data_IF_817379740517
#
_entry.id   IF_817379740517
#
_cell.length_a   1.000
_cell.length_b   1.000
_cell.length_c   1.000
_cell.angle_alpha   90.00
_cell.angle_beta   90.00
_cell.angle_gamma   90.00
#
_symmetry.space_group_name_H-M   'P 1'
#
loop_
_entity.id
_entity.type
_entity.pdbx_description
1 polymer ?
#
# COMPACT_ATOMS: atom_id res chain seq x y z
N UNK A 1 -18.38 -7.18 -23.37
CA UNK A 1 -17.13 -7.53 -23.00
C UNK A 1 -16.98 -6.67 -21.44
N UNK A 2 -16.40 -7.47 -20.52
CA UNK A 2 -16.18 -6.90 -18.71
C UNK A 2 -15.53 -5.53 -18.81
N UNK A 3 -16.68 -4.67 -18.25
CA UNK A 3 -16.01 -3.02 -18.11
C UNK A 3 -14.96 -3.21 -17.47
N UNK A 4 -13.85 -2.35 -17.78
CA UNK A 4 -12.37 -1.88 -17.34
C UNK A 4 -12.24 -0.11 -17.05
N UNK A 5 -11.81 0.19 -16.27
CA UNK A 5 -11.31 1.14 -15.40
C UNK A 5 -9.62 1.48 -15.47
N UNK A 6 -8.94 2.31 -16.23
CA UNK A 6 -7.65 2.60 -15.89
C UNK A 6 -7.20 3.55 -14.77
N UNK A 7 -6.67 2.89 -14.12
CA UNK A 7 -5.95 3.09 -13.10
C UNK A 7 -4.44 3.68 -12.86
N UNK A 8 -4.04 4.39 -12.22
CA UNK A 8 -2.45 4.87 -12.49
C UNK A 8 -2.16 4.14 -10.58
N UNK A 9 -1.02 3.30 -10.23
CA UNK A 9 -0.23 3.54 -8.97
C UNK A 9 1.59 4.06 -9.24
N UNK A 10 1.91 4.30 -7.87
CA UNK A 10 2.95 4.67 -7.95
C UNK A 10 3.78 3.29 -7.56
N UNK A 11 4.93 3.07 -7.42
CA UNK A 11 5.92 1.94 -7.06
C UNK A 11 6.54 2.38 -6.32
N UNK A 12 6.87 1.56 -5.17
CA UNK A 12 8.40 1.69 -4.01
C UNK A 12 9.70 1.75 -4.78
N UNK A 13 9.94 1.70 -5.79
CA UNK A 13 10.98 1.25 -6.43
C UNK A 13 11.73 3.30 -6.64
N UNK A 14 12.81 3.51 -6.14
CA UNK A 14 13.77 4.73 -6.00
C UNK A 14 14.53 4.58 -7.23
N UNK A 15 15.31 5.85 -7.77
CA UNK A 15 15.99 5.98 -8.97
C UNK A 15 17.86 5.14 -8.34
N UNK A 16 17.72 4.85 -7.41
CA UNK A 16 18.87 4.12 -7.16
C UNK A 16 19.00 2.26 -6.67
N UNK A 17 17.32 2.28 -7.47
CA UNK A 17 16.98 0.91 -7.47
C UNK A 17 16.62 -0.15 -6.16
N UNK A 18 16.89 0.83 -5.28
CA UNK A 18 16.17 0.51 -3.79
C UNK A 18 14.58 0.80 -3.33
N UNK A 19 14.12 0.04 -2.39
CA UNK A 19 12.37 0.58 -2.54
C UNK A 19 12.24 1.64 -0.98
N UNK A 20 11.10 1.57 -1.31
CA UNK A 20 10.27 2.59 0.13
C UNK A 20 9.25 1.24 0.65
N UNK A 21 9.04 0.97 1.76
CA UNK A 21 8.21 0.62 2.14
C UNK A 21 6.67 1.15 2.34
N UNK A 22 5.32 0.17 1.39
CA UNK A 22 4.54 0.95 0.88
C UNK A 22 3.23 -0.98 1.51
N UNK A 23 2.31 -0.19 2.31
CA UNK A 23 1.34 -1.57 2.59
C UNK A 23 0.29 -1.09 2.12
N UNK A 24 -0.91 -2.37 1.67
CA UNK A 24 -2.11 -2.24 1.68
C UNK A 24 -2.92 -2.89 1.87
N UNK A 25 -4.21 -2.62 3.04
CA UNK A 25 -5.13 -3.57 4.15
C UNK A 25 -6.12 -3.61 3.36
N UNK A 26 -6.92 -4.40 3.17
CA UNK A 26 -7.99 -4.74 2.62
C UNK A 26 -9.45 -5.40 3.88
N UNK A 27 -10.31 -4.46 3.92
CA UNK A 27 -11.27 -5.05 5.30
C UNK A 27 -10.81 -5.24 6.78
N UNK A 28 -9.53 -4.43 6.94
CA UNK A 28 -9.15 -4.27 8.08
C UNK A 28 -9.59 -2.62 8.75
N UNK A 29 -9.45 -2.31 10.30
CA UNK A 29 -9.93 -1.39 11.05
C UNK A 29 -8.71 -0.61 11.23
N UNK A 30 -8.68 0.44 11.04
CA UNK A 30 -7.65 1.44 11.95
C UNK A 30 -7.02 0.90 12.62
N UNK A 31 -7.39 0.35 13.43
CA UNK A 31 -6.83 0.42 15.19
C UNK A 31 -5.85 -0.90 15.12
N UNK A 32 -6.13 -1.69 14.21
CA UNK A 32 -5.63 -3.40 13.82
C UNK A 32 -4.81 -2.82 13.05
N UNK A 33 -5.07 -1.85 12.04
CA UNK A 33 -3.54 -1.57 11.52
C UNK A 33 -2.49 -0.52 11.77
N UNK A 34 -3.09 0.14 12.36
CA UNK A 34 -1.82 1.17 13.40
C UNK A 34 -1.15 -0.16 14.62
N UNK A 35 -1.92 -0.70 15.01
CA UNK A 35 -1.00 -1.81 15.85
C UNK A 35 -0.14 -2.85 15.32
N UNK A 36 -0.42 -3.14 14.27
CA UNK A 36 0.47 -4.02 13.31
C UNK A 36 1.49 -3.29 12.82
N UNK A 37 1.45 -2.02 12.62
CA UNK A 37 2.31 -1.40 11.78
C UNK A 37 3.26 -0.75 12.87
N UNK A 38 2.74 -0.03 14.48
CA UNK A 38 3.46 -0.27 15.23
C UNK A 38 4.30 -1.42 15.70
N UNK A 39 4.31 -1.94 15.63
CA UNK A 39 4.70 -3.51 15.99
C UNK A 39 6.08 -3.56 15.28
N UNK A 40 5.89 -3.62 13.71
CA UNK A 40 6.89 -3.38 12.74
C UNK A 40 7.57 -2.50 12.66
N UNK A 41 7.35 -1.06 13.15
CA UNK A 41 7.87 -0.08 13.26
C UNK A 41 8.97 -0.05 14.28
N UNK A 42 8.43 -1.05 15.56
CA UNK A 42 9.50 -0.85 16.55
C UNK A 42 10.31 -2.11 16.83
N UNK A 43 10.05 -2.80 15.71
CA UNK A 43 11.11 -4.47 15.25
C UNK A 43 12.01 -3.99 14.43
N UNK A 44 11.56 -3.26 13.16
CA UNK A 44 12.68 -2.60 11.86
C UNK A 44 13.42 -1.31 12.49
N UNK A 45 13.09 -0.70 13.65
CA UNK A 45 13.39 1.14 13.81
C UNK A 45 13.39 1.83 12.44
N UNK A 46 11.75 1.84 12.05
CA UNK A 46 11.25 2.59 11.26
C UNK A 46 11.04 3.91 11.35
N UNK A 47 11.27 4.95 10.50
CA UNK A 47 10.99 6.94 10.48
C UNK A 47 9.48 6.49 10.75
N UNK A 48 8.65 7.64 10.47
CA UNK A 48 7.09 7.52 10.79
C UNK A 48 7.18 6.96 9.23
N UNK A 49 5.27 6.02 9.67
CA UNK A 49 4.73 5.39 8.87
C UNK A 49 3.07 6.14 9.05
N UNK A 50 3.04 6.92 7.51
CA UNK A 50 1.45 7.68 7.30
C UNK A 50 0.71 6.12 6.80
N UNK A 51 -0.47 7.03 7.68
CA UNK A 51 -1.67 5.36 7.33
C UNK A 51 -2.85 6.44 6.54
N UNK A 52 -2.70 6.10 5.45
CA UNK A 52 -4.12 6.87 4.45
C UNK A 52 -5.57 5.78 4.35
N UNK A 53 -6.34 6.68 4.43
CA UNK A 53 -7.62 5.75 4.51
C UNK A 53 -7.94 5.79 2.98
N UNK A 54 -8.31 4.36 2.31
CA UNK A 54 -8.81 4.41 0.70
C UNK A 54 -10.28 4.44 0.58
N UNK A 55 -10.81 3.49 1.84
CA UNK A 55 -12.01 3.26 1.81
C UNK A 55 -12.35 3.15 3.21
N UNK A 56 -13.57 4.21 3.66
CA UNK A 56 -14.06 4.67 5.15
C UNK A 56 -14.24 3.43 5.97
N UNK A 57 -13.73 3.56 6.84
CA UNK A 57 -13.24 2.52 8.39
C UNK A 57 -13.01 1.11 7.62
N UNK A 58 -11.99 0.72 6.75
CA UNK A 58 -12.21 -0.58 5.82
C UNK A 58 -11.25 -0.78 5.16
N UNK A 59 -10.19 0.10 4.50
CA UNK A 59 -9.42 -0.13 3.50
C UNK A 59 -8.35 0.86 3.64
N UNK A 60 -6.99 0.51 4.06
CA UNK A 60 -5.95 1.72 4.13
C UNK A 60 -4.43 1.14 3.81
N UNK A 61 -3.81 2.32 3.46
CA UNK A 61 -2.40 1.96 2.70
C UNK A 61 -1.70 2.98 3.25
N UNK A 62 -0.62 2.03 3.70
CA UNK A 62 0.68 3.17 4.37
C UNK A 62 1.84 3.32 3.88
N UNK A 63 3.23 4.36 4.17
CA UNK A 63 3.82 4.70 3.06
C UNK A 63 4.87 4.84 4.58
N UNK A 64 6.30 4.48 4.17
CA UNK A 64 7.28 4.64 5.21
C UNK A 64 8.74 4.76 4.46
N UNK A 65 8.98 6.07 4.51
CA UNK A 65 10.02 6.96 3.92
C UNK A 65 11.70 6.00 4.37
N UNK A 66 11.56 5.07 4.51
CA UNK A 66 12.89 4.46 4.52
C UNK A 66 13.43 3.97 3.29
N UNK A 67 14.35 4.06 2.53
CA UNK A 67 15.14 3.52 1.66
C UNK A 67 15.93 2.23 2.26
N UNK A 68 15.30 1.00 1.89
CA UNK A 68 15.89 -0.48 1.57
C UNK A 68 16.03 -1.19 0.62
N UNK A 69 16.90 -2.28 0.79
CA UNK A 69 16.70 -2.97 -0.56
C UNK A 69 15.70 -4.12 -0.83
N UNK A 70 15.61 -4.58 -1.72
CA UNK A 70 14.28 -5.67 -2.15
C UNK A 70 14.03 -6.61 -1.52
N UNK A 71 14.79 -7.51 -0.88
CA UNK A 71 15.11 -8.35 0.11
C UNK A 71 14.43 -7.99 1.57
N UNK A 72 14.87 -6.84 2.04
CA UNK A 72 14.23 -6.26 3.33
C UNK A 72 13.14 -5.90 3.21
N UNK A 73 12.33 -5.05 1.62
CA UNK A 73 11.34 -5.02 2.05
C UNK A 73 10.38 -5.90 1.95
N UNK A 74 10.67 -6.83 0.90
CA UNK A 74 9.44 -7.86 1.00
C UNK A 74 9.72 -8.53 2.60
N UNK A 75 10.96 -9.04 3.34
CA UNK A 75 10.83 -9.50 4.77
C UNK A 75 10.32 -8.49 5.77
N UNK A 76 9.95 -6.86 5.73
CA UNK A 76 9.29 -6.47 6.66
C UNK A 76 7.40 -6.23 6.21
N UNK A 77 7.38 -6.41 4.62
CA UNK A 77 6.18 -6.78 4.40
C UNK A 77 5.50 -7.52 4.86
N UNK A 78 6.30 -9.13 4.91
CA UNK A 78 5.75 -10.27 4.90
C UNK A 78 5.88 -10.67 6.12
N UNK A 79 6.40 -9.87 6.97
CA UNK A 79 6.26 -9.61 8.62
C UNK A 79 4.81 -9.08 8.88
N UNK A 80 4.34 -8.20 8.71
CA UNK A 80 3.69 -7.51 8.60
C UNK A 80 1.91 -8.26 8.98
N UNK A 81 1.56 -8.06 9.25
CA UNK A 81 0.12 -8.91 10.36
C UNK A 81 -0.93 -8.67 9.10
N UNK A 82 -1.99 -9.40 8.54
CA UNK A 82 -3.17 -8.32 7.79
C UNK A 82 -2.74 -7.73 6.46
N UNK A 83 -1.23 -7.32 6.36
CA UNK A 83 -1.27 -6.98 4.56
C UNK A 83 -1.91 -7.71 3.47
N UNK A 84 -3.04 -7.26 2.56
CA UNK A 84 -3.40 -8.11 2.09
C UNK A 84 -2.61 -8.68 0.81
N UNK A 85 -3.18 -10.06 0.71
CA UNK A 85 -2.06 -11.06 0.18
C UNK A 85 -1.79 -11.19 -1.35
N UNK A 86 -2.75 -10.79 -2.24
CA UNK A 86 -3.13 -9.80 -3.38
C UNK A 86 -1.91 -9.13 -3.55
N UNK A 87 -1.95 -8.20 -2.88
CA UNK A 87 -0.65 -6.65 -2.73
C UNK A 87 0.48 -7.51 -2.58
N UNK A 88 0.63 -8.43 -1.73
CA UNK A 88 1.77 -8.86 -1.37
C UNK A 88 2.60 -10.07 -2.44
N UNK A 89 1.53 -10.97 -2.91
CA UNK A 89 1.76 -11.83 -3.88
C UNK A 89 2.47 -11.13 -5.43
N UNK A 90 1.57 -10.11 -5.68
CA UNK A 90 1.73 -9.52 -7.31
C UNK A 90 3.21 -8.51 -6.53
N UNK A 91 3.21 -7.92 -5.58
CA UNK A 91 4.35 -6.97 -5.09
C UNK A 91 5.83 -7.90 -4.89
N UNK A 92 5.51 -8.89 -4.81
CA UNK A 92 6.88 -9.88 -4.84
C UNK A 92 7.35 -10.24 -6.17
N UNK A 93 6.23 -11.06 -7.06
CA UNK A 93 6.50 -11.26 -8.54
C UNK A 93 6.69 -10.35 -9.33
N UNK A 94 6.15 -9.24 -9.44
CA UNK A 94 6.90 -7.61 -10.00
C UNK A 94 8.09 -7.29 -9.62
N UNK A 95 8.54 -7.79 -8.17
CA UNK A 95 9.64 -7.56 -8.12
C UNK A 95 9.54 -5.50 -7.39
N UNK A 96 8.63 -5.31 -7.22
CA UNK A 96 7.74 -3.82 -6.66
C UNK A 96 6.54 -3.62 -6.06
N UNK A 97 6.40 -3.15 -5.14
CA UNK A 97 4.97 -3.35 -4.53
C UNK A 97 4.33 -1.37 -5.29
N UNK A 98 3.29 -1.63 -5.28
CA UNK A 98 2.41 -0.53 -6.34
C UNK A 98 0.92 -0.23 -5.34
N UNK A 99 1.32 0.98 -5.22
CA UNK A 99 -0.36 1.99 -4.45
C UNK A 99 -0.90 2.25 -5.24
N UNK A 100 -2.32 2.40 -5.46
CA UNK A 100 -3.08 3.11 -6.35
C UNK A 100 -3.00 4.78 -5.94
N UNK A 101 -3.17 5.28 -6.56
CA UNK A 101 -3.28 7.05 -6.54
C UNK A 101 -4.42 7.56 -6.90
N UNK A 102 -4.89 6.77 -8.23
CA UNK A 102 -6.14 7.27 -9.10
C UNK A 102 -7.46 7.15 -8.05
N UNK A 103 -8.42 7.76 -8.01
CA UNK A 103 -9.41 7.54 -6.62
C UNK A 103 -10.00 6.42 -7.37
N UNK A 104 -10.75 5.76 -6.17
CA UNK A 104 -11.48 4.46 -6.46
C UNK A 104 -12.90 5.06 -5.96
N UNK A 105 -14.11 5.04 -7.20
CA UNK A 105 -15.52 5.43 -6.75
C UNK A 105 -15.15 6.98 -6.23
N UNK A 106 -14.71 7.73 -6.89
CA UNK A 106 -14.57 9.13 -6.68
C UNK A 106 -13.87 9.67 -5.29
N UNK A 107 -13.39 8.66 -4.82
CA UNK A 107 -12.27 9.19 -3.15
C UNK A 107 -11.41 8.86 -3.34
N UNK A 108 -10.03 10.03 -3.11
CA UNK A 108 -8.95 9.48 -3.14
C UNK A 108 -8.02 9.13 -1.62
N UNK A 109 -7.19 8.70 -1.66
CA UNK A 109 -6.46 8.41 -0.22
C UNK A 109 -6.26 9.62 0.46
N UNK A 110 -7.09 9.24 1.99
CA UNK A 110 -6.87 10.52 3.02
C UNK A 110 -5.68 10.17 3.86
N UNK A 111 -5.01 10.66 4.12
CA UNK A 111 -4.36 10.62 5.48
C UNK A 111 -4.39 10.78 6.95
N UNK A 112 -5.14 9.86 7.41
CA UNK A 112 -5.76 9.80 8.80
C UNK A 112 -5.15 9.54 10.37
N UNK A 113 -4.20 9.00 10.12
CA UNK A 113 -3.19 8.67 11.15
C UNK A 113 -1.55 8.71 10.52
N UNK A 114 -0.51 8.81 11.70
CA UNK A 114 0.77 9.01 11.73
C UNK A 114 1.51 7.91 12.75
N UNK A 115 1.79 7.08 12.69
CA UNK A 115 3.02 6.45 13.57
C UNK A 115 3.81 7.39 13.62
N UNK A 116 4.33 8.31 14.80
CA UNK A 116 5.62 8.71 15.08
C UNK A 116 6.57 7.99 15.67
N UNK A 117 7.95 8.38 15.24
CA UNK A 117 9.46 8.11 15.06
C UNK A 117 10.37 9.23 15.20
N UNK A 118 11.46 8.43 15.94
CA UNK A 118 12.77 9.59 16.18
C UNK A 118 13.64 9.11 15.37
N UNK A 119 13.69 8.08 14.14
CA UNK A 119 14.31 7.62 13.56
C UNK A 119 13.82 8.44 11.89
N UNK A 120 15.00 8.65 11.51
CA UNK A 120 14.72 9.93 10.34
C UNK A 120 14.65 8.96 9.09
N UNK A 121 13.56 9.63 8.38
CA UNK A 121 13.23 9.43 6.59
C UNK A 121 14.61 9.50 6.29
N UNK A 122 15.07 8.14 5.20
CA UNK A 122 15.99 7.88 4.18
C UNK A 122 15.50 8.23 2.85
N UNK A 123 14.25 8.55 2.48
CA UNK A 123 13.19 8.80 1.05
C UNK A 123 12.62 9.99 1.55
N UNK A 124 12.16 10.06 0.33
CA UNK A 124 11.25 11.37 0.30
C UNK A 124 10.05 11.31 -0.51
N UNK A 125 9.18 11.62 -1.31
CA UNK A 125 8.22 11.55 -1.96
C UNK A 125 8.32 11.88 -2.84
N UNK A 126 9.33 13.21 -3.33
CA UNK A 126 9.73 13.45 -4.72
C UNK A 126 10.99 12.42 -5.39
N UNK A 127 11.57 11.68 -4.54
CA UNK A 127 12.09 10.38 -5.50
C UNK A 127 11.02 9.28 -5.84
N UNK A 128 9.94 9.19 -5.42
CA UNK A 128 8.77 8.17 -6.40
C UNK A 128 8.35 8.67 -7.85
N UNK A 129 9.16 8.02 -8.75
CA UNK A 129 9.16 8.60 -10.00
C UNK A 129 8.97 7.41 -10.97
N UNK A 130 8.70 6.54 -10.22
CA UNK A 130 7.69 4.85 -11.06
C UNK A 130 6.81 5.47 -11.39
N UNK A 131 5.92 5.18 -12.02
CA UNK A 131 4.65 4.94 -11.82
C UNK A 131 4.22 3.94 -12.87
N UNK A 132 3.01 3.60 -12.98
CA UNK A 132 2.77 2.58 -13.73
C UNK A 132 0.97 2.43 -13.91
N UNK A 133 0.32 2.44 -15.09
CA UNK A 133 -0.72 2.54 -15.51
C UNK A 133 -1.56 0.77 -15.70
N UNK A 134 -2.40 0.45 -15.24
CA UNK A 134 -3.35 -0.49 -15.39
C UNK A 134 -4.47 -0.45 -15.21
N UNK A 135 -5.12 -1.55 -16.13
CA UNK A 135 -6.62 -2.24 -15.86
C UNK A 135 -7.15 -3.06 -14.46
N UNK A 136 -8.23 -2.38 -14.11
CA UNK A 136 -8.93 -3.32 -13.34
C UNK A 136 -10.34 -2.99 -13.71
N UNK A 137 -11.59 -4.59 -13.17
CA UNK A 137 -13.16 -4.33 -13.42
C UNK A 137 -13.39 -3.41 -12.95
N UNK A 138 -14.53 -2.35 -13.14
CA UNK A 138 -15.14 -1.26 -12.88
C UNK A 138 -16.03 -2.06 -11.52
N UNK A 139 -16.07 -0.73 -10.46
CA UNK A 139 -16.38 -1.04 -9.22
C UNK A 139 -18.16 -1.85 -9.42
N UNK A 140 -18.64 -1.81 -10.04
CA UNK A 140 -20.02 -1.99 -10.47
C UNK A 140 -20.03 -3.30 -11.16
N UNK A 141 -19.35 -3.89 -11.73
CA UNK A 141 -19.06 -5.16 -12.39
C UNK A 141 -18.84 -6.20 -10.80
N UNK A 142 -17.68 -5.66 -10.34
CA UNK A 142 -17.38 -6.08 -9.03
C UNK A 142 -18.25 -6.40 -8.05
N UNK A 143 -19.78 -5.28 -8.15
CA UNK A 143 -20.61 -6.10 -7.29
C UNK A 143 -21.59 -7.01 -7.52
N UNK A 144 -21.87 -7.07 -9.10
CA UNK A 144 -22.84 -7.75 -9.50
C UNK A 144 -21.72 -9.36 -9.20
N UNK A 145 -20.51 -9.32 -9.74
CA UNK A 145 -19.91 -10.80 -9.35
C UNK A 145 -19.97 -11.38 -7.85
N UNK A 146 -20.00 -10.25 -7.21
CA UNK A 146 -20.72 -11.01 -5.84
C UNK A 146 -21.70 -11.58 -5.10
N UNK A 147 -22.52 -10.65 -6.29
CA UNK A 147 -23.91 -11.60 -5.51
C UNK A 147 -24.03 -13.07 -6.42
N UNK A 148 -23.75 -12.91 -7.74
CA UNK A 148 -23.67 -13.95 -8.32
C UNK A 148 -23.32 -15.60 -7.43
N UNK A 149 -22.61 -15.19 -6.50
CA UNK A 149 -21.71 -16.23 -5.62
C UNK A 149 -22.58 -16.76 -4.58
N UNK A 150 -23.69 -16.31 -4.36
CA UNK A 150 -24.75 -17.04 -3.28
C UNK A 150 -26.07 -17.80 -4.37
#
# INVERSE_FOLDING_TARGET
>A
MAPVSSVYGVNSTLPDGNHILMWDFDDTYLDAVAINLSRVQSIYNLPNIYILETKKDKNFIAYCFKSCTWHKAIEIIAFTRNVDANFFKFGVYREKFTLRVTPKSGRTPKLVFTLKSNVKETANIKMLQSWTQYQTLTDAWKSIKRELII
#
